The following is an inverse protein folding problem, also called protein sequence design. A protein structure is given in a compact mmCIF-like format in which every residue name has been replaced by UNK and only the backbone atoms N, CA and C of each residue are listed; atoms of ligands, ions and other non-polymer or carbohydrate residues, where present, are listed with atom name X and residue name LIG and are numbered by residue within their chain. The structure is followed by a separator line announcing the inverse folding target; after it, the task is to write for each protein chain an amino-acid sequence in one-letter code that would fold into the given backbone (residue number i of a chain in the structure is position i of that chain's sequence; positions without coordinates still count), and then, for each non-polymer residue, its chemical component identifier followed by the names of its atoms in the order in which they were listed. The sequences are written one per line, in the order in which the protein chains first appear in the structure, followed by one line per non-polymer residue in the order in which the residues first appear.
data_IF_702443581715
#
_entry.id   IF_702443581715
#
_cell.length_a   1.000
_cell.length_b   1.000
_cell.length_c   1.000
_cell.angle_alpha   90.00
_cell.angle_beta   90.00
_cell.angle_gamma   90.00
#
_symmetry.space_group_name_H-M   'P 1'
#
loop_
_entity.id
_entity.type
_entity.pdbx_description
1 polymer ?
#
# COMPACT_ATOMS: atom_id res chain seq x y z
N UNK A 1 -25.53 67.37 21.33
CA UNK A 1 -24.46 66.71 20.22
C UNK A 1 -25.62 65.14 19.58
N UNK A 2 -26.33 65.77 18.68
CA UNK A 2 -27.11 64.64 17.85
C UNK A 2 -26.17 63.79 17.61
N UNK A 3 -26.45 62.27 17.62
CA UNK A 3 -25.77 61.19 16.71
C UNK A 3 -27.34 60.95 15.79
N UNK A 4 -27.03 61.15 14.33
CA UNK A 4 -28.04 60.27 13.31
C UNK A 4 -27.86 58.97 13.15
N UNK A 5 -29.16 58.78 13.18
CA UNK A 5 -29.36 57.22 12.73
C UNK A 5 -29.35 57.20 11.21
N UNK A 6 -28.78 56.07 10.81
CA UNK A 6 -28.79 55.21 9.77
C UNK A 6 -28.77 53.46 9.28
N UNK A 7 -29.79 53.21 8.70
CA UNK A 7 -29.84 52.13 8.20
C UNK A 7 -29.72 51.85 6.97
N UNK A 8 -28.64 50.97 6.57
CA UNK A 8 -28.79 50.65 5.38
C UNK A 8 -28.65 49.39 4.92
N UNK A 9 -29.03 48.59 4.24
CA UNK A 9 -29.66 47.00 4.22
C UNK A 9 -28.75 46.46 3.24
N UNK A 10 -27.56 45.65 3.74
CA UNK A 10 -26.55 44.83 2.99
C UNK A 10 -27.67 43.50 2.27
N UNK A 11 -27.83 43.80 0.86
CA UNK A 11 -27.85 42.58 0.04
C UNK A 11 -27.20 41.73 0.03
N UNK A 12 -27.68 40.61 0.27
CA UNK A 12 -26.61 39.16 -0.19
C UNK A 12 -26.87 39.01 -1.70
N UNK A 13 -25.35 39.15 -2.63
CA UNK A 13 -25.44 38.84 -3.54
C UNK A 13 -24.70 37.17 -3.79
N UNK A 14 -25.81 36.03 -3.69
CA UNK A 14 -25.27 34.88 -4.13
C UNK A 14 -25.22 34.84 -5.55
N UNK A 15 -23.76 34.92 -6.34
CA UNK A 15 -23.36 34.74 -7.70
C UNK A 15 -22.16 33.68 -7.68
N UNK A 16 -22.73 32.26 -8.06
CA UNK A 16 -22.04 31.33 -8.80
C UNK A 16 -20.96 31.40 -9.59
N UNK A 17 -19.61 30.62 -8.29
CA UNK A 17 -17.98 30.58 -9.03
C UNK A 17 -18.25 29.49 -9.27
N UNK A 18 -18.37 28.65 -10.52
CA UNK A 18 -18.26 27.46 -11.16
C UNK A 18 -16.73 27.24 -11.56
N UNK A 19 -16.32 26.59 -10.65
CA UNK A 19 -14.76 26.19 -10.75
C UNK A 19 -14.56 25.49 -11.79
N UNK A 20 -14.53 25.76 -12.79
CA UNK A 20 -14.31 24.85 -13.92
C UNK A 20 -13.03 23.91 -13.87
N UNK A 21 -13.09 22.70 -13.48
CA UNK A 21 -11.60 21.89 -13.26
C UNK A 21 -11.62 21.24 -14.35
N UNK A 22 -9.72 21.97 -14.51
CA UNK A 22 -9.23 21.11 -16.06
C UNK A 22 -9.53 19.91 -16.14
N UNK A 23 -9.61 19.66 -17.23
CA UNK A 23 -9.83 17.99 -16.87
C UNK A 23 -8.31 17.42 -17.07
N UNK A 24 -8.00 16.70 -15.68
CA UNK A 24 -7.20 15.64 -15.65
C UNK A 24 -6.71 14.81 -17.13
N UNK A 25 -5.91 15.43 -18.13
CA UNK A 25 -5.80 14.39 -19.45
C UNK A 25 -4.74 13.81 -18.56
N UNK A 26 -5.27 12.34 -18.28
CA UNK A 26 -4.41 11.06 -18.02
C UNK A 26 -3.62 10.63 -19.52
N UNK A 27 -2.28 11.18 -18.99
CA UNK A 27 -1.08 10.58 -20.26
C UNK A 27 -1.17 9.50 -19.92
N UNK A 28 -1.74 8.69 -19.32
CA UNK A 28 -0.93 7.19 -20.04
C UNK A 28 0.11 6.78 -21.10
N UNK A 29 0.88 7.05 -20.90
CA UNK A 29 2.20 6.52 -21.52
C UNK A 29 2.30 5.11 -21.30
N UNK A 30 1.82 4.43 -22.31
CA UNK A 30 1.55 2.91 -22.25
C UNK A 30 3.31 3.35 -22.65
N UNK A 31 4.04 2.44 -21.50
CA UNK A 31 5.67 2.16 -21.11
C UNK A 31 5.94 0.70 -22.68
N UNK A 32 6.26 1.32 -23.97
CA UNK A 32 6.54 0.39 -25.10
C UNK A 32 7.01 -0.58 -24.49
N UNK A 33 7.97 -0.90 -23.36
CA UNK A 33 8.45 -2.06 -23.39
C UNK A 33 7.79 -2.94 -22.63
N UNK A 34 6.82 -3.06 -22.08
CA UNK A 34 5.99 -4.47 -21.58
C UNK A 34 4.99 -5.28 -22.89
N UNK A 35 5.71 -6.26 -22.77
CA UNK A 35 4.62 -6.74 -24.26
C UNK A 35 3.38 -7.39 -23.55
N UNK A 36 2.08 -6.88 -24.38
CA UNK A 36 1.18 -7.17 -23.85
C UNK A 36 1.16 -9.02 -22.86
N UNK A 37 0.01 -8.79 -22.05
CA UNK A 37 -0.08 -10.33 -21.50
C UNK A 37 -0.61 -11.42 -22.46
N UNK A 38 -0.10 -12.36 -22.49
CA UNK A 38 -0.10 -13.92 -23.61
C UNK A 38 -1.71 -13.91 -23.54
N UNK A 39 -2.37 -14.13 -24.76
CA UNK A 39 -3.74 -14.17 -24.99
C UNK A 39 -4.16 -15.96 -24.50
N UNK A 40 -4.79 -15.61 -23.32
CA UNK A 40 -5.54 -17.38 -22.84
C UNK A 40 -5.07 -17.60 -23.82
N UNK A 41 -5.01 -19.43 -23.50
CA UNK A 41 -5.09 -20.45 -24.25
C UNK A 41 -6.87 -20.65 -24.92
N UNK A 42 -6.74 -20.99 -26.30
CA UNK A 42 -7.84 -20.90 -27.07
C UNK A 42 -8.63 -22.03 -26.93
N UNK A 43 -8.10 -23.39 -26.31
CA UNK A 43 -8.94 -24.66 -25.98
C UNK A 43 -9.95 -24.62 -24.62
N UNK A 44 -9.41 -23.30 -23.91
CA UNK A 44 -10.31 -23.19 -22.42
C UNK A 44 -9.57 -24.06 -21.46
N UNK A 45 -8.44 -23.98 -22.00
CA UNK A 45 -7.82 -24.95 -20.56
C UNK A 45 -7.38 -23.66 -19.79
N UNK A 46 -7.02 -24.01 -18.21
CA UNK A 46 -6.95 -23.20 -17.39
C UNK A 46 -5.64 -23.12 -17.07
N UNK A 47 -4.82 -22.07 -17.63
CA UNK A 47 -3.56 -22.36 -17.56
C UNK A 47 -3.11 -22.16 -15.32
N UNK A 48 -2.57 -23.12 -15.55
CA UNK A 48 -2.21 -23.69 -14.20
C UNK A 48 -1.37 -22.52 -13.71
N UNK A 49 -1.19 -21.54 -12.99
CA UNK A 49 -0.45 -20.49 -12.35
C UNK A 49 0.31 -21.46 -11.16
N UNK A 50 1.72 -21.68 -11.55
CA UNK A 50 2.05 -22.08 -10.29
C UNK A 50 3.06 -20.86 -9.97
N UNK A 51 2.69 -20.47 -8.62
CA UNK A 51 3.43 -19.07 -7.83
C UNK A 51 4.42 -19.29 -7.83
N UNK A 52 5.31 -20.75 -7.87
CA UNK A 52 6.87 -20.93 -7.58
C UNK A 52 7.79 -20.39 -8.28
N UNK A 53 6.89 -20.39 -9.53
CA UNK A 53 7.40 -20.20 -11.09
C UNK A 53 7.06 -18.22 -11.62
N UNK A 54 6.88 -17.69 -10.79
CA UNK A 54 6.65 -15.99 -10.95
C UNK A 54 7.80 -15.88 -10.33
N UNK A 55 8.58 -15.08 -10.83
CA UNK A 55 9.67 -14.68 -10.57
C UNK A 55 10.12 -14.07 -9.26
N UNK A 56 9.16 -12.79 -9.51
CA UNK A 56 9.13 -11.42 -9.20
C UNK A 56 8.44 -12.69 -7.46
N UNK A 57 7.72 -13.20 -7.28
CA UNK A 57 7.23 -13.91 -6.19
C UNK A 57 8.24 -14.50 -5.68
N UNK A 58 9.08 -15.17 -6.21
CA UNK A 58 10.33 -15.78 -5.47
C UNK A 58 11.46 -14.84 -5.42
N UNK A 59 11.78 -13.77 -5.60
CA UNK A 59 12.74 -12.93 -5.38
C UNK A 59 12.18 -11.92 -4.14
N UNK A 60 10.94 -11.89 -3.59
CA UNK A 60 10.63 -11.37 -2.72
C UNK A 60 10.30 -11.63 -1.69
N UNK A 61 9.82 -13.06 -2.00
CA UNK A 61 9.58 -13.75 -0.30
C UNK A 61 11.13 -14.28 -0.25
N UNK A 62 12.33 -14.37 -1.25
CA UNK A 62 13.93 -14.87 -0.38
C UNK A 62 13.93 -13.32 -0.30
N UNK A 63 14.23 -12.05 -0.31
CA UNK A 63 14.75 -10.82 0.32
C UNK A 63 13.70 -10.29 1.77
N UNK A 64 12.55 -10.93 1.62
CA UNK A 64 11.48 -10.68 2.64
C UNK A 64 11.95 -11.56 3.49
N UNK A 65 12.16 -12.91 3.50
CA UNK A 65 12.65 -13.81 4.29
C UNK A 65 14.07 -13.72 5.11
N UNK A 66 15.24 -12.70 4.86
CA UNK A 66 16.31 -11.99 4.88
C UNK A 66 15.82 -11.17 6.24
N UNK A 67 14.79 -10.22 6.23
CA UNK A 67 14.35 -9.16 6.74
C UNK A 67 13.48 -9.86 8.57
N UNK A 68 12.88 -10.81 8.18
CA UNK A 68 12.66 -11.97 9.39
C UNK A 68 13.74 -12.65 10.19
N UNK A 69 15.01 -12.40 9.91
CA UNK A 69 16.00 -12.48 10.73
C UNK A 69 16.88 -11.43 11.39
N UNK A 70 16.69 -10.15 10.01
CA UNK A 70 17.24 -9.42 10.48
C UNK A 70 16.21 -8.19 11.72
N UNK A 71 17.06 -8.15 12.67
CA UNK A 71 16.84 -7.08 13.80
C UNK A 71 16.69 -6.24 13.37
N UNK A 72 15.34 -5.50 13.31
CA UNK A 72 15.20 -4.08 12.94
C UNK A 72 15.08 -3.35 14.30
N UNK A 73 16.20 -2.68 14.22
CA UNK A 73 16.41 -1.49 15.27
C UNK A 73 16.09 -0.28 15.14
N UNK A 74 15.27 0.19 15.57
CA UNK A 74 15.43 1.71 15.41
C UNK A 74 16.63 2.75 16.17
N UNK A 75 17.34 3.10 15.77
CA UNK A 75 18.66 3.58 16.27
C UNK A 75 18.15 4.94 16.81
N UNK A 76 18.74 5.30 18.00
CA UNK A 76 18.48 6.63 19.15
C UNK A 76 18.48 7.92 18.04
N UNK A 77 19.64 7.60 16.84
CA UNK A 77 19.44 8.94 15.87
C UNK A 77 18.64 9.17 15.00
N UNK A 78 18.15 8.18 14.56
CA UNK A 78 16.87 7.98 13.85
C UNK A 78 15.73 8.91 13.95
N UNK A 79 15.22 9.32 12.76
CA UNK A 79 14.41 9.82 12.80
C UNK A 79 13.12 8.74 13.10
N UNK A 80 12.15 8.63 14.61
CA UNK A 80 10.96 8.37 14.47
C UNK A 80 10.42 8.12 13.57
N UNK A 81 9.94 8.92 12.52
CA UNK A 81 9.03 8.62 11.59
C UNK A 81 9.60 8.09 10.21
N UNK A 82 11.39 7.62 10.00
CA UNK A 82 11.81 6.89 9.63
C UNK A 82 10.99 5.79 8.90
N UNK A 83 11.71 5.04 7.81
CA UNK A 83 11.06 3.87 7.76
C UNK A 83 11.26 2.55 8.74
N UNK A 84 12.69 2.24 8.48
CA UNK A 84 12.64 1.57 9.35
C UNK A 84 12.05 1.78 10.89
N UNK A 85 12.24 2.81 11.38
CA UNK A 85 11.67 2.95 12.64
C UNK A 85 10.27 2.60 12.83
N UNK A 86 9.88 3.22 11.80
CA UNK A 86 8.01 2.41 11.86
C UNK A 86 7.82 0.71 11.35
N UNK A 87 8.84 0.57 10.73
CA UNK A 87 8.80 -1.02 10.42
C UNK A 87 9.36 -1.75 11.72
N UNK A 88 10.23 -1.33 12.74
CA UNK A 88 10.43 -2.40 14.00
C UNK A 88 9.44 -2.03 14.98
N UNK A 89 8.66 -0.90 14.90
CA UNK A 89 7.59 -0.75 15.81
C UNK A 89 6.21 -0.97 15.32
N UNK A 90 5.84 -1.60 14.26
CA UNK A 90 5.06 -2.22 13.46
C UNK A 90 5.27 -3.59 14.01
N UNK A 91 6.62 -4.24 13.75
CA UNK A 91 6.47 -5.51 14.40
C UNK A 91 6.21 -5.83 15.32
N UNK A 92 7.27 -4.97 16.63
CA UNK A 92 6.95 -4.79 17.64
C UNK A 92 5.77 -5.11 18.37
N UNK A 93 4.57 -4.69 17.53
CA UNK A 93 3.49 -4.38 17.91
C UNK A 93 2.10 -5.66 17.59
N UNK A 94 3.27 -6.56 16.83
CA UNK A 94 2.09 -8.09 16.00
C UNK A 94 1.71 -8.78 17.39
N UNK A 95 2.82 -9.27 18.19
CA UNK A 95 2.45 -10.00 19.52
C UNK A 95 1.48 -9.85 20.22
N UNK A 96 0.76 -8.32 20.13
CA UNK A 96 -0.38 -8.13 20.84
C UNK A 96 -1.49 -8.55 19.89
N UNK A 97 -1.30 -8.86 18.85
CA UNK A 97 -2.56 -8.67 18.08
C UNK A 97 -3.02 -10.77 18.40
N UNK A 98 -2.04 -11.13 18.47
CA UNK A 98 -2.28 -12.71 18.70
C UNK A 98 -3.00 -13.86 19.24
N UNK A 99 -3.86 -12.85 20.10
CA UNK A 99 -4.82 -13.19 20.74
C UNK A 99 -6.29 -12.82 20.76
N UNK A 100 -6.40 -12.15 19.88
CA UNK A 100 -7.25 -11.08 18.62
C UNK A 100 -8.15 -12.55 18.51
N UNK A 101 -9.34 -12.24 17.93
CA UNK A 101 -10.20 -13.46 17.09
C UNK A 101 -9.42 -12.87 15.54
N UNK A 102 -9.60 -14.24 15.03
CA UNK A 102 -9.22 -14.16 13.67
C UNK A 102 -9.16 -13.08 12.57
N UNK A 103 -10.31 -12.94 12.65
CA UNK A 103 -10.96 -11.64 11.66
C UNK A 103 -10.52 -10.41 12.23
N UNK A 104 -10.38 -9.96 13.61
CA UNK A 104 -10.07 -8.77 14.03
C UNK A 104 -8.31 -8.71 13.69
N UNK A 105 -8.09 -9.73 13.80
CA UNK A 105 -5.99 -9.91 13.50
C UNK A 105 -6.18 -9.53 11.87
N UNK A 106 -7.32 -9.59 11.00
CA UNK A 106 -7.14 -9.32 9.91
C UNK A 106 -6.90 -8.18 9.54
N UNK A 107 -8.07 -7.58 10.03
CA UNK A 107 -8.95 -5.99 10.19
C UNK A 107 -7.85 -4.98 10.84
N UNK A 108 -7.19 -5.53 11.85
CA UNK A 108 -5.70 -4.78 12.32
C UNK A 108 -5.28 -4.72 11.26
N UNK A 109 -4.54 -5.87 10.90
CA UNK A 109 -3.16 -6.00 9.72
C UNK A 109 -3.77 -4.79 8.39
N UNK A 110 -5.00 -5.02 7.99
CA UNK A 110 -5.46 -4.04 6.69
C UNK A 110 -5.74 -2.84 7.18
N UNK A 111 -6.00 -2.05 8.45
CA UNK A 111 -5.76 -1.13 8.78
C UNK A 111 -4.16 -0.25 9.10
N UNK A 112 -3.75 -1.38 9.03
CA UNK A 112 -2.81 -0.61 9.68
C UNK A 112 -2.01 -0.27 8.32
N UNK A 113 -2.09 -0.98 7.38
CA UNK A 113 -1.41 -1.40 6.05
C UNK A 113 -1.99 -0.37 5.31
N UNK A 114 -2.84 0.29 5.25
CA UNK A 114 -3.30 0.98 4.06
C UNK A 114 -3.61 2.13 4.97
N UNK A 115 -2.71 2.35 5.75
CA UNK A 115 -2.25 3.99 6.23
C UNK A 115 -0.87 4.59 6.03
N UNK A 116 0.10 3.34 4.82
CA UNK A 116 0.51 3.64 4.51
C UNK A 116 0.31 4.31 3.30
N UNK A 117 1.45 5.40 2.77
CA UNK A 117 1.56 5.63 1.37
C UNK A 117 1.60 4.79 0.05
N UNK A 118 0.71 5.22 -0.92
CA UNK A 118 0.34 4.53 -2.19
C UNK A 118 1.52 5.01 -2.73
N UNK A 119 2.58 4.53 -3.46
CA UNK A 119 3.52 5.09 -4.37
C UNK A 119 4.05 4.09 -5.59
N UNK A 120 3.73 4.19 -6.58
CA UNK A 120 4.26 3.51 -7.64
C UNK A 120 5.78 3.29 -7.95
N UNK A 121 5.65 1.68 -8.62
CA UNK A 121 7.32 1.66 -8.56
C UNK A 121 8.12 2.50 -9.72
N UNK A 122 7.20 3.40 -10.76
CA UNK A 122 8.25 4.47 -11.54
C UNK A 122 8.34 5.22 -10.60
N UNK A 123 8.02 5.92 -9.70
CA UNK A 123 8.21 6.83 -8.88
C UNK A 123 8.98 6.44 -7.63
N UNK A 124 9.26 5.20 -6.98
CA UNK A 124 10.05 4.50 -5.93
C UNK A 124 11.28 3.81 -6.59
N UNK A 125 11.18 3.26 -7.89
CA UNK A 125 12.38 2.60 -8.75
C UNK A 125 12.97 2.74 -10.21
N UNK A 126 11.82 3.82 -10.37
CA UNK A 126 12.26 3.66 -11.81
C UNK A 126 12.11 2.27 -12.64
N UNK A 127 11.21 1.85 -12.39
CA UNK A 127 10.84 0.39 -12.73
C UNK A 127 9.85 0.13 -13.27
N UNK A 128 9.14 -1.09 -14.20
CA UNK A 128 8.28 -0.78 -14.40
C UNK A 128 6.83 -1.78 -13.00
N UNK A 129 7.78 -2.67 -12.56
CA UNK A 129 7.33 -3.32 -11.93
C UNK A 129 8.28 -4.19 -10.91
N UNK A 130 8.39 -4.04 -9.65
CA UNK A 130 8.91 -4.02 -8.52
C UNK A 130 8.51 -4.75 -7.24
N UNK A 131 8.39 -5.46 -6.94
CA UNK A 131 7.17 -6.15 -5.69
C UNK A 131 8.54 -5.81 -4.52
N UNK A 132 7.89 -4.60 -3.64
CA UNK A 132 8.43 -4.14 -2.35
C UNK A 132 8.45 -5.20 -1.20
N UNK A 133 9.70 -5.29 -0.21
CA UNK A 133 9.33 -5.93 0.67
C UNK A 133 8.80 -5.36 1.99
N UNK A 134 7.94 -6.15 2.80
CA UNK A 134 7.48 -5.08 4.17
C UNK A 134 8.38 -3.69 4.64
N UNK A 135 9.84 -4.41 4.90
CA UNK A 135 10.52 -3.23 5.46
C UNK A 135 10.93 -2.28 4.02
N UNK A 136 10.77 -2.50 3.22
CA UNK A 136 10.59 -1.36 1.75
C UNK A 136 9.37 -0.75 1.52
N UNK A 137 8.52 -1.43 1.82
CA UNK A 137 7.26 -0.94 1.80
C UNK A 137 6.56 0.14 2.74
N UNK A 138 7.19 -0.02 3.82
CA UNK A 138 7.27 0.63 5.39
C UNK A 138 8.17 1.94 5.25
N UNK A 139 9.33 2.05 4.46
CA UNK A 139 9.96 2.83 4.16
C UNK A 139 9.80 3.83 3.06
N UNK A 140 8.96 3.64 1.50
CA UNK A 140 8.75 4.23 0.69
C UNK A 140 7.32 4.30 0.27
N UNK A 141 6.41 3.58 1.04
CA UNK A 141 5.30 2.84 0.65
C UNK A 141 5.00 2.33 -0.74
N UNK A 142 4.15 2.07 -1.28
CA UNK A 142 4.03 0.78 -2.69
C UNK A 142 2.98 1.28 -3.45
N UNK A 143 2.53 0.14 -4.24
CA UNK A 143 1.43 -0.01 -5.15
C UNK A 143 0.81 -1.71 -4.93
N UNK A 144 0.15 -1.63 -5.32
CA UNK A 144 -1.37 -2.81 -5.05
C UNK A 144 -0.99 -3.93 -4.34
N UNK A 145 0.13 -4.73 -5.32
CA UNK A 145 1.09 -5.99 -4.64
C UNK A 145 1.50 -5.99 -3.77
N UNK A 146 2.19 -4.85 -3.12
CA UNK A 146 3.07 -4.42 -2.41
C UNK A 146 2.27 -4.17 -0.70
N UNK A 147 1.17 -3.49 -1.01
CA UNK A 147 0.08 -3.97 0.19
C UNK A 147 -0.13 -5.46 0.63
N UNK A 148 -0.73 -5.89 -0.73
CA UNK A 148 -1.04 -7.30 -0.43
C UNK A 148 0.31 -8.35 0.08
N UNK A 149 1.30 -8.32 -0.25
CA UNK A 149 2.23 -9.14 0.25
C UNK A 149 2.81 -8.10 1.45
N UNK A 150 2.97 -7.45 1.98
CA UNK A 150 3.03 -6.63 3.43
C UNK A 150 1.95 -7.12 4.65
N UNK A 151 0.92 -7.34 3.95
CA UNK A 151 -0.43 -7.64 4.44
C UNK A 151 0.00 -9.58 5.00
N UNK A 152 -0.07 -10.03 3.92
CA UNK A 152 0.48 -11.66 3.84
C UNK A 152 1.48 -11.80 4.73
N UNK A 153 2.72 -11.40 4.51
CA UNK A 153 3.97 -11.48 5.56
C UNK A 153 3.35 -11.19 7.18
N UNK A 154 2.41 -10.09 7.54
CA UNK A 154 2.32 -9.92 8.90
C UNK A 154 1.00 -11.12 9.03
N UNK A 155 0.58 -11.24 8.56
CA UNK A 155 -0.70 -12.68 8.75
C UNK A 155 0.17 -13.85 9.22
N UNK A 156 1.39 -14.31 8.27
CA UNK A 156 1.78 -15.60 8.32
C UNK A 156 2.56 -15.23 9.75
N UNK A 157 3.10 -13.81 10.32
CA UNK A 157 3.61 -13.96 11.23
C UNK A 157 3.05 -13.81 12.72
N UNK A 158 1.46 -13.86 12.07
CA UNK A 158 0.46 -14.09 13.70
C UNK A 158 -0.17 -15.38 13.49
N UNK A 159 0.43 -16.61 12.65
CA UNK A 159 0.47 -17.92 12.61
C UNK A 159 -0.85 -18.01 11.56
N UNK A 160 -1.04 -17.45 10.33
CA UNK A 160 -2.26 -17.79 9.79
C UNK A 160 -1.18 -18.99 8.78
N UNK A 161 -1.83 -20.00 8.56
CA UNK A 161 -0.94 -21.36 7.71
C UNK A 161 -0.97 -20.28 6.22
N UNK A 162 -0.50 -20.92 5.03
CA UNK A 162 -0.60 -20.41 3.56
C UNK A 162 -1.88 -20.66 3.02
N UNK A 163 -2.08 -21.83 3.27
CA UNK A 163 -3.91 -21.74 2.69
C UNK A 163 -4.97 -21.10 3.07
N UNK A 164 -5.06 -20.63 4.48
CA UNK A 164 -5.80 -19.86 4.72
C UNK A 164 -5.47 -18.25 4.31
N UNK A 165 -4.53 -17.96 3.93
CA UNK A 165 -4.39 -16.71 3.12
C UNK A 165 -4.09 -17.01 1.82
N UNK A 166 -3.85 -17.88 1.16
CA UNK A 166 -4.07 -18.12 -0.48
C UNK A 166 -5.47 -18.12 -0.98
N UNK A 167 -6.05 -17.48 -2.08
CA UNK A 167 -7.27 -17.72 -2.99
C UNK A 167 -7.58 -18.42 -3.15
N UNK A 168 -6.85 -19.54 -3.45
CA UNK A 168 -6.84 -20.78 -4.31
C UNK A 168 -7.29 -22.15 -3.60
N UNK A 169 -8.22 -22.14 -2.72
CA UNK A 169 -9.33 -23.46 -2.59
C UNK A 169 -10.55 -23.04 -2.79
#
# INVERSE_FOLDING_TARGET
MARTLYFLRAVALCSTLTWQAPALATSEGADATTPPPAPAPADGSRVSLNWKDVPLWVDVMARAGNEETATHVCSDDASPDSGDCRYAAWRNSLPSLRNLPAIERVNAVQTAINRLPYVSDRQNWSMSDRWATPAEMFARGGDCEDYALTKYFALRELGFPDGAIDAGQ
#
